data_IF_841141692487
#
_entry.id   IF_841141692487
#
_cell.length_a   1.000
_cell.length_b   1.000
_cell.length_c   1.000
_cell.angle_alpha   90.00
_cell.angle_beta   90.00
_cell.angle_gamma   90.00
#
_symmetry.space_group_name_H-M   'P 1'
#
loop_
_entity.id
_entity.type
_entity.pdbx_description
1 polymer ?
#
# COMPACT_ATOMS: atom_id res chain seq x y z
N UNK A 1 16.33 -8.03 4.01
CA UNK A 1 14.78 -7.43 3.09
C UNK A 1 15.62 -6.01 2.88
N UNK A 2 15.16 -5.76 1.21
CA UNK A 2 15.61 -4.39 0.43
C UNK A 2 14.96 -3.57 1.22
N UNK A 3 15.55 -2.11 1.33
CA UNK A 3 14.84 -1.33 1.80
C UNK A 3 13.60 -0.56 0.85
N UNK A 4 12.61 -0.34 0.97
CA UNK A 4 11.88 0.57 0.33
C UNK A 4 12.69 1.51 -0.59
N UNK A 5 11.96 1.73 -1.68
CA UNK A 5 12.39 2.64 -2.54
C UNK A 5 12.04 4.03 -3.02
N UNK A 6 10.25 4.14 -2.55
CA UNK A 6 9.40 4.66 -3.08
C UNK A 6 8.45 5.50 -1.54
N UNK A 7 8.04 6.49 -1.66
CA UNK A 7 7.45 7.03 -0.54
C UNK A 7 6.05 6.40 -0.28
N UNK A 8 5.55 6.06 -1.48
CA UNK A 8 4.02 4.72 -0.59
C UNK A 8 5.13 3.53 -0.20
N UNK A 9 6.04 3.23 -0.73
CA UNK A 9 6.62 1.68 -0.19
C UNK A 9 7.06 1.98 1.10
N UNK A 10 7.35 2.87 1.55
CA UNK A 10 7.60 3.53 3.33
C UNK A 10 6.34 3.51 3.74
N UNK A 11 5.35 3.87 3.39
CA UNK A 11 3.71 4.20 4.29
C UNK A 11 3.84 2.44 4.49
N UNK A 12 3.42 1.57 3.16
CA UNK A 12 3.11 0.05 3.49
C UNK A 12 3.84 -0.45 4.37
N UNK A 13 5.17 -0.17 4.25
CA UNK A 13 6.45 -0.81 5.32
C UNK A 13 5.86 -0.87 6.80
N UNK A 14 5.40 0.50 7.10
CA UNK A 14 5.30 0.85 8.25
C UNK A 14 4.31 -0.01 8.78
N UNK A 15 2.99 0.31 7.69
CA UNK A 15 1.57 -0.55 8.59
C UNK A 15 1.99 -2.01 8.17
N UNK A 16 2.55 -2.70 7.41
CA UNK A 16 2.96 -4.02 7.26
C UNK A 16 3.55 -4.40 8.76
N UNK A 17 4.52 -3.86 8.95
CA UNK A 17 5.38 -4.09 10.11
C UNK A 17 4.72 -3.76 11.12
N UNK A 18 3.76 -3.06 11.51
CA UNK A 18 3.20 -2.59 12.62
C UNK A 18 1.55 -4.02 13.08
N UNK A 19 0.74 -3.94 11.68
CA UNK A 19 -0.01 -5.02 11.61
C UNK A 19 0.64 -6.62 11.93
N UNK A 20 1.87 -6.69 11.33
CA UNK A 20 2.63 -8.05 11.71
C UNK A 20 3.02 -8.15 13.42
N UNK A 21 3.44 -6.89 13.72
CA UNK A 21 3.96 -7.15 15.36
C UNK A 21 2.73 -6.82 16.27
N UNK A 22 1.89 -6.21 16.01
CA UNK A 22 0.30 -6.51 16.89
C UNK A 22 -0.03 -7.88 16.38
N UNK A 23 -0.17 -8.53 15.64
CA UNK A 23 -0.89 -9.53 15.02
C UNK A 23 0.04 -10.58 15.97
N UNK A 24 1.13 -10.78 15.65
CA UNK A 24 2.30 -11.42 16.77
C UNK A 24 1.79 -11.25 18.38
N UNK A 25 1.74 -9.86 18.43
CA UNK A 25 1.49 -9.58 20.14
C UNK A 25 0.54 -10.38 20.63
N UNK A 26 -0.90 -10.55 20.13
CA UNK A 26 -2.31 -11.04 19.93
C UNK A 26 -2.34 -12.53 20.02
N UNK A 27 -1.00 -12.99 19.00
CA UNK A 27 -1.20 -14.86 19.10
C UNK A 27 -0.29 -15.09 20.32
N UNK A 28 0.79 -13.99 20.71
CA UNK A 28 1.77 -14.96 22.06
C UNK A 28 1.30 -14.27 23.04
N UNK A 29 0.39 -13.33 23.07
CA UNK A 29 0.37 -12.90 24.66
C UNK A 29 -1.29 -12.01 24.63
N UNK A 30 -2.55 -12.47 24.16
CA UNK A 30 -3.68 -12.05 23.81
C UNK A 30 -4.21 -11.24 24.84
N UNK A 31 -4.03 -11.78 26.52
CA UNK A 31 -4.61 -10.84 27.37
C UNK A 31 -3.65 -9.16 27.50
N UNK A 32 -2.63 -9.73 26.82
CA UNK A 32 -1.97 -7.83 27.13
C UNK A 32 -2.52 -7.19 25.81
N UNK A 33 -2.98 -7.64 24.58
CA UNK A 33 -3.54 -7.08 23.81
C UNK A 33 -5.24 -6.47 24.32
N UNK A 34 -5.78 -7.45 24.56
CA UNK A 34 -7.10 -7.07 25.37
C UNK A 34 -6.72 -5.90 26.20
N UNK A 35 -6.21 -5.62 27.16
CA UNK A 35 -5.60 -4.87 28.41
C UNK A 35 -5.30 -3.76 27.25
N UNK A 36 -4.43 -3.38 26.41
CA UNK A 36 -4.27 -2.18 25.75
C UNK A 36 -5.55 -1.91 24.93
N UNK A 37 -6.44 -2.57 24.32
CA UNK A 37 -7.55 -2.21 23.53
C UNK A 37 -8.83 -1.65 24.78
N UNK A 38 -8.36 -2.05 26.07
CA UNK A 38 -9.53 -1.21 27.34
C UNK A 38 -10.06 -2.21 27.45
N UNK A 39 -10.19 -3.75 27.00
CA UNK A 39 -11.05 -4.99 27.70
C UNK A 39 -10.52 -5.37 28.89
N UNK A 40 -11.00 -5.74 29.86
CA UNK A 40 -11.09 -6.63 31.08
C UNK A 40 -10.66 -8.15 30.66
N UNK A 41 -9.94 -8.42 31.31
CA UNK A 41 -9.87 -9.97 31.44
C UNK A 41 -10.17 -10.51 32.13
N UNK A 42 -10.87 -11.24 32.57
CA UNK A 42 -11.46 -11.74 33.92
C UNK A 42 -10.78 -13.38 34.09
N UNK A 43 -10.48 -13.56 35.38
CA UNK A 43 -10.08 -14.83 35.66
C UNK A 43 -10.49 -15.87 35.01
N UNK A 44 -11.92 -16.24 34.78
CA UNK A 44 -12.68 -17.27 34.31
C UNK A 44 -13.48 -16.50 33.29
N UNK A 45 -13.33 -17.06 32.32
CA UNK A 45 -14.54 -16.80 31.58
C UNK A 45 -16.34 -17.08 31.33
N UNK A 46 -17.09 -16.42 31.11
CA UNK A 46 -18.12 -17.51 31.26
C UNK A 46 -18.34 -18.38 29.73
N UNK A 47 -19.31 -19.05 30.10
CA UNK A 47 -19.94 -20.48 28.79
C UNK A 47 -19.93 -19.25 27.74
N UNK A 48 -20.05 -19.24 26.76
CA UNK A 48 -20.34 -18.59 25.37
C UNK A 48 -19.22 -16.92 25.22
N UNK A 49 -18.32 -16.71 26.32
CA UNK A 49 -17.27 -15.98 26.11
C UNK A 49 -16.18 -16.32 25.37
N UNK A 50 -16.56 -16.11 23.62
CA UNK A 50 -15.53 -16.11 22.80
C UNK A 50 -14.51 -15.29 22.52
N UNK A 51 -15.04 -14.14 23.03
CA UNK A 51 -13.80 -12.91 23.08
C UNK A 51 -12.29 -13.12 22.81
N UNK A 52 -11.91 -13.99 23.40
CA UNK A 52 -10.30 -14.81 22.97
C UNK A 52 -10.22 -15.85 21.88
N UNK A 53 -11.07 -16.63 21.30
CA UNK A 53 -10.99 -17.01 20.17
C UNK A 53 -11.18 -15.78 19.06
N UNK A 54 -11.97 -14.96 19.17
CA UNK A 54 -12.31 -13.46 18.33
C UNK A 54 -10.96 -12.66 17.65
N UNK A 55 -10.39 -12.54 19.27
CA UNK A 55 -8.99 -11.58 19.44
C UNK A 55 -7.87 -12.88 18.63
N UNK A 56 -7.54 -13.73 18.57
CA UNK A 56 -7.05 -15.23 18.53
C UNK A 56 -6.87 -15.06 16.27
N UNK A 57 -8.06 -14.90 16.09
CA UNK A 57 -9.08 -14.80 14.45
C UNK A 57 -8.10 -13.89 14.01
N UNK A 58 -8.70 -12.72 14.59
CA UNK A 58 -8.58 -11.13 14.34
C UNK A 58 -6.30 -11.31 14.13
N UNK A 59 -6.31 -11.58 15.22
CA UNK A 59 -4.86 -11.24 15.32
C UNK A 59 -3.62 -12.10 13.99
N UNK A 60 -4.63 -13.36 13.77
CA UNK A 60 -3.60 -14.22 13.04
C UNK A 60 -4.41 -13.27 11.27
N UNK A 61 -5.40 -12.30 11.63
CA UNK A 61 -5.68 -11.88 10.66
C UNK A 61 -4.77 -10.57 10.13
N UNK A 62 -4.44 -9.89 11.19
CA UNK A 62 -3.35 -8.42 11.35
C UNK A 62 -2.54 -9.18 10.72
N UNK A 63 -1.37 -10.31 10.94
CA UNK A 63 -0.19 -10.77 11.44
C UNK A 63 -0.30 -11.40 9.87
N UNK A 64 -1.15 -12.05 8.90
CA UNK A 64 -0.89 -12.72 7.37
C UNK A 64 -0.96 -11.15 6.95
N UNK A 65 -1.84 -9.97 7.28
CA UNK A 65 -1.75 -8.55 5.80
C UNK A 65 -0.45 -8.22 6.05
N UNK A 66 0.46 -8.03 7.70
CA UNK A 66 1.43 -7.23 7.66
C UNK A 66 2.38 -8.07 6.94
N UNK A 67 2.44 -9.56 6.73
CA UNK A 67 3.32 -10.58 5.65
C UNK A 67 3.51 -10.09 4.53
N UNK A 68 1.61 -9.84 4.32
CA UNK A 68 1.69 -9.39 2.25
C UNK A 68 1.95 -8.11 2.65
N UNK A 69 1.37 -6.79 2.97
CA UNK A 69 2.25 -5.52 2.87
C UNK A 69 4.06 -5.40 3.07
N UNK A 70 4.39 -6.08 3.98
CA UNK A 70 5.81 -6.57 3.36
C UNK A 70 6.19 -7.14 2.43
N UNK A 71 5.67 -7.97 1.74
CA UNK A 71 5.51 -8.88 0.61
C UNK A 71 5.74 -7.63 -0.34
N UNK A 72 4.35 -7.46 -0.60
CA UNK A 72 4.28 -5.88 -1.39
C UNK A 72 5.23 -5.19 -1.62
N UNK A 73 6.04 -4.63 -0.81
CA UNK A 73 6.81 -3.66 -0.33
C UNK A 73 8.17 -4.29 -0.96
N UNK A 74 8.80 -5.66 -0.63
CA UNK A 74 9.86 -6.07 -1.26
C UNK A 74 10.09 -6.72 -3.08
N UNK A 75 8.88 -6.58 -3.36
CA UNK A 75 8.45 -6.61 -4.46
C UNK A 75 8.19 -5.44 -5.44
N UNK A 76 8.15 -4.23 -4.43
CA UNK A 76 7.47 -2.98 -5.38
C UNK A 76 6.05 -3.23 -5.80
N UNK A 77 5.00 -3.74 -5.49
CA UNK A 77 3.74 -4.10 -5.90
C UNK A 77 3.03 -2.91 -6.03
N UNK A 78 2.76 -1.60 -7.27
CA UNK A 78 2.47 -0.58 -7.09
C UNK A 78 0.44 -0.94 -7.55
N UNK A 79 0.49 -1.88 -7.96
CA UNK A 79 -0.97 -1.89 -8.37
C UNK A 79 -1.72 -2.24 -6.79
N UNK A 80 -0.88 -3.33 -5.98
CA UNK A 80 -1.39 -3.15 -4.61
C UNK A 80 -1.49 -2.43 -3.78
N UNK A 81 -0.41 -1.14 -3.53
CA UNK A 81 -0.23 0.05 -3.12
C UNK A 81 -2.22 0.93 -2.86
N UNK A 82 -2.06 1.07 -4.39
CA UNK A 82 -3.46 1.50 -4.93
C UNK A 82 -4.72 0.82 -4.31
N UNK A 83 -4.49 -0.18 -4.27
CA UNK A 83 -5.51 -1.50 -3.73
C UNK A 83 -5.72 -1.18 -2.16
N UNK A 84 -4.63 -1.01 -1.53
CA UNK A 84 -4.63 -0.80 0.15
C UNK A 84 -4.73 0.92 0.31
N UNK A 85 -4.98 1.41 -0.52
CA UNK A 85 -5.99 3.43 -0.13
C UNK A 85 -7.18 2.71 -0.95
N UNK A 86 -8.08 1.98 -1.06
CA UNK A 86 -9.47 2.35 -1.66
C UNK A 86 -10.21 0.81 -0.16
N UNK A 87 -9.27 -0.18 0.33
CA UNK A 87 -9.84 -0.45 1.47
C UNK A 87 -9.76 0.19 2.83
N UNK A 88 -9.01 0.92 2.60
CA UNK A 88 -8.33 1.77 3.87
C UNK A 88 -9.73 2.98 3.78
N UNK A 89 -9.96 2.93 3.02
CA UNK A 89 -11.19 4.21 2.59
C UNK A 89 -12.44 3.54 3.02
N UNK A 90 -12.67 1.82 2.94
CA UNK A 90 -13.92 1.34 2.95
C UNK A 90 -13.59 1.10 4.38
N UNK A 91 -12.36 0.68 5.39
CA UNK A 91 -12.16 0.44 6.63
C UNK A 91 -12.55 1.94 7.51
N UNK A 92 -12.32 3.37 6.74
CA UNK A 92 -12.55 4.38 7.38
C UNK A 92 -14.17 4.73 7.35
N UNK A 93 -14.53 4.35 6.36
CA UNK A 93 -16.01 4.76 6.45
C UNK A 93 -16.95 3.52 7.40
N UNK A 94 -16.37 2.30 6.89
CA UNK A 94 -17.71 1.96 7.92
C UNK A 94 -17.22 1.85 9.58
N UNK A 95 -16.31 1.98 9.76
CA UNK A 95 -16.20 2.03 11.06
C UNK A 95 -16.62 3.80 11.61
N UNK A 96 -16.49 4.45 10.90
CA UNK A 96 -17.35 5.97 10.99
C UNK A 96 -18.70 5.47 10.98
N UNK A 97 -19.04 4.94 9.98
CA UNK A 97 -20.52 4.63 10.42
C UNK A 97 -21.03 3.80 11.15
N UNK A 98 -20.29 2.57 11.85
CA UNK A 98 -20.47 2.29 13.11
C UNK A 98 -20.59 2.67 14.32
N UNK A 99 -19.83 3.71 14.36
CA UNK A 99 -19.93 5.00 15.30
C UNK A 99 -21.00 5.65 15.45
N UNK A 100 -21.07 5.90 14.46
CA UNK A 100 -22.42 7.10 14.09
C UNK A 100 -23.72 6.10 14.30
N UNK A 101 -23.65 5.23 13.77
CA UNK A 101 -24.87 4.04 14.21
C UNK A 101 -25.07 3.91 15.97
N UNK A 102 -24.34 4.22 16.60
CA UNK A 102 -23.98 3.56 17.88
C UNK A 102 -24.09 1.84 17.82
N UNK A 103 -23.04 1.77 17.40
CA UNK A 103 -22.85 0.27 17.24
C UNK A 103 -21.40 0.13 18.23
N UNK A 104 -20.74 0.91 17.76
CA UNK A 104 -19.40 0.87 18.18
C UNK A 104 -19.14 2.23 19.32
N UNK A 105 -17.93 1.58 20.11
CA UNK A 105 -17.76 3.04 21.11
C UNK A 105 -17.20 4.09 20.17
N UNK A 106 -17.28 5.46 20.60
CA UNK A 106 -17.07 6.49 19.96
C UNK A 106 -15.25 6.30 19.60
N UNK A 107 -14.42 5.85 20.53
CA UNK A 107 -13.21 5.67 20.73
C UNK A 107 -12.69 5.38 19.52
N UNK A 108 -13.36 3.88 18.80
CA UNK A 108 -13.45 3.68 17.34
C UNK A 108 -13.28 4.82 16.07
N UNK A 109 -13.68 6.06 16.23
CA UNK A 109 -13.79 7.13 15.75
C UNK A 109 -12.05 7.06 15.13
N UNK A 110 -11.52 6.93 16.32
CA UNK A 110 -9.47 7.12 16.09
C UNK A 110 -9.00 6.07 15.42
N UNK A 111 -9.77 5.20 15.27
CA UNK A 111 -9.01 3.92 14.53
C UNK A 111 -9.59 3.94 13.07
N UNK A 112 -10.68 4.86 12.66
CA UNK A 112 -11.54 5.12 11.20
C UNK A 112 -10.13 6.50 11.30
N UNK A 113 -10.38 7.62 11.86
CA UNK A 113 -9.55 8.49 11.28
C UNK A 113 -8.01 7.99 10.98
N UNK A 114 -7.54 7.27 11.93
CA UNK A 114 -6.03 6.53 11.48
C UNK A 114 -5.97 6.28 9.97
N UNK A 115 -6.86 5.34 9.93
CA UNK A 115 -7.04 4.33 8.21
C UNK A 115 -7.31 5.13 7.42
N UNK A 116 -8.39 6.88 7.50
CA UNK A 116 -8.26 7.56 6.80
C UNK A 116 -6.63 8.48 6.24
N UNK A 117 -6.00 8.61 7.10
CA UNK A 117 -4.99 9.46 7.37
C UNK A 117 -4.08 8.47 6.75
N UNK A 118 -4.16 7.31 7.19
CA UNK A 118 -3.08 5.81 5.95
C UNK A 118 -2.98 5.64 4.39
N UNK A 119 -4.80 6.15 4.67
CA UNK A 119 -4.93 6.59 3.15
C UNK A 119 -4.56 7.52 2.15
N UNK A 120 -4.79 8.26 3.23
CA UNK A 120 -3.95 9.98 2.05
C UNK A 120 -3.17 9.45 2.19
N UNK A 121 -1.97 9.21 3.55
CA UNK A 121 -0.77 9.69 3.35
C UNK A 121 0.04 8.09 2.11
N UNK A 122 -0.56 7.70 1.81
CA UNK A 122 -0.05 6.47 1.02
C UNK A 122 -0.55 7.08 -0.76
N UNK A 123 -1.56 7.62 -0.64
CA UNK A 123 -2.05 8.23 -1.86
C UNK A 123 -0.84 9.31 -2.01
N UNK A 124 -0.82 10.19 -1.39
CA UNK A 124 0.21 11.39 -1.66
C UNK A 124 1.66 10.23 -2.24
N UNK A 125 1.96 9.75 -1.29
CA UNK A 125 3.04 8.94 -1.90
C UNK A 125 3.50 7.84 -3.09
N UNK A 126 2.26 7.49 -3.54
CA UNK A 126 1.83 7.53 -5.07
C UNK A 126 1.81 8.58 -6.06
N UNK A 127 1.15 9.67 -5.97
CA UNK A 127 0.78 10.41 -6.57
C UNK A 127 2.64 11.43 -6.77
N UNK A 128 3.11 11.18 -5.45
CA UNK A 128 4.94 12.63 -5.55
C UNK A 128 5.70 10.47 -6.46
N UNK A 129 5.57 9.86 -6.23
CA UNK A 129 6.18 8.44 -7.10
C UNK A 129 6.27 9.24 -8.47
N UNK A 130 4.96 9.56 -8.92
CA UNK A 130 4.37 9.07 -10.11
C UNK A 130 4.74 10.90 -10.68
N UNK A 131 5.09 11.67 -10.56
CA UNK A 131 5.27 12.91 -10.14
C UNK A 131 7.13 12.89 -10.81
N UNK A 132 7.81 12.30 -9.85
CA UNK A 132 9.10 12.12 -9.93
C UNK A 132 9.79 11.09 -11.20
N UNK A 133 8.37 10.32 -11.58
CA UNK A 133 9.11 9.65 -12.79
C UNK A 133 8.64 10.15 -13.94
N UNK A 134 7.92 11.46 -14.13
CA UNK A 134 7.94 11.77 -15.30
C UNK A 134 8.92 13.26 -15.27
N UNK A 135 9.29 13.47 -14.66
CA UNK A 135 10.68 14.82 -14.50
C UNK A 135 11.61 14.69 -15.79
N UNK A 136 11.88 15.26 -16.77
CA UNK A 136 12.32 14.98 -18.12
C UNK A 136 13.84 15.01 -17.72
N UNK A 137 14.35 14.37 -18.42
CA UNK A 137 15.94 14.86 -18.57
C UNK A 137 16.04 15.50 -19.66
N UNK A 138 16.71 16.62 -18.65
CA UNK A 138 17.21 17.81 -19.55
C UNK A 138 17.82 17.52 -20.50
N UNK A 139 17.85 17.02 -21.47
CA UNK A 139 18.89 17.17 -22.84
C UNK A 139 19.56 18.43 -23.03
N UNK A 140 20.32 18.74 -21.97
CA UNK A 140 21.43 19.46 -22.49
C UNK A 140 22.48 19.30 -23.67
N UNK A 141 22.31 20.04 -24.88
CA UNK A 141 22.82 19.37 -25.89
C UNK A 141 23.20 21.09 -26.58
N UNK A 142 23.65 21.92 -26.13
CA UNK A 142 24.20 22.74 -27.28
C UNK A 142 25.34 22.00 -28.04
N UNK A 143 25.50 22.05 -29.66
CA UNK A 143 26.25 22.09 -30.99
C UNK A 143 25.38 21.07 -32.00
N UNK A 144 25.79 21.77 -33.23
CA UNK A 144 24.70 21.37 -34.34
C UNK A 144 24.60 22.29 -35.67
N UNK A 145 25.17 23.67 -35.83
CA UNK A 145 24.34 24.21 -36.89
C UNK A 145 24.94 23.43 -38.13
N UNK A 146 24.12 23.84 -39.13
CA UNK A 146 23.61 22.87 -40.50
C UNK A 146 25.19 22.92 -40.95
N UNK A 147 25.31 22.17 -41.92
CA UNK A 147 25.09 22.17 -43.94
C UNK A 147 24.85 20.89 -44.74
N UNK A 148 24.10 21.42 -46.43
CA UNK A 148 24.21 20.61 -47.17
C UNK A 148 23.59 20.19 -47.89
N UNK A 149 23.07 21.18 -48.58
CA UNK A 149 22.08 20.66 -50.22
C UNK A 149 23.09 20.37 -51.23
N UNK A 150 22.42 18.87 -51.36
CA UNK A 150 22.89 18.70 -52.63
C UNK A 150 22.67 17.50 -54.13
N UNK A 151 21.98 17.68 -54.93
CA UNK A 151 20.95 17.46 -55.97
C UNK A 151 21.31 16.06 -57.16
N UNK A 152 20.35 15.62 -57.58
CA UNK A 152 20.70 15.10 -58.80
C UNK A 152 20.76 13.30 -58.18
N UNK A 153 19.42 12.79 -58.95
CA UNK A 153 18.83 12.34 -60.57
C UNK A 153 19.14 11.09 -60.91
N UNK A 154 18.48 9.85 -61.31
CA UNK A 154 18.47 8.62 -62.07
C UNK A 154 19.45 8.66 -63.46
N UNK A 155 18.76 7.67 -63.88
CA UNK A 155 18.01 6.35 -64.29
C UNK A 155 18.41 5.19 -63.82
N UNK A 156 17.38 4.25 -63.66
CA UNK A 156 17.40 2.45 -64.17
C UNK A 156 17.26 2.59 -65.51
N UNK A 157 18.30 1.15 -65.86
CA UNK A 157 17.38 0.61 -66.26
C UNK A 157 17.43 -1.09 -66.01
N UNK A 158 16.59 -1.70 -66.88
CA UNK A 158 15.57 -3.06 -66.75
C UNK A 158 16.44 -4.19 -66.96
N UNK A 159 16.19 -5.60 -66.57
CA UNK A 159 15.93 -6.87 -67.30
C UNK A 159 16.76 -7.70 -67.04
N UNK A 160 16.46 -9.07 -66.53
CA UNK A 160 16.96 -10.34 -66.27
C UNK A 160 15.81 -11.53 -65.79
N UNK A 161 14.65 -11.95 -67.06
CA UNK A 161 13.91 -13.02 -66.39
C UNK A 161 14.54 -14.50 -65.41
N UNK A 162 13.86 -14.97 -64.33
CA UNK A 162 13.34 -16.28 -64.45
C UNK A 162 12.39 -16.60 -63.31
N UNK A 163 11.56 -16.72 -63.39
CA UNK A 163 10.43 -18.11 -64.14
C UNK A 163 9.21 -17.63 -64.42
#
# INVERSE_FOLDING_TARGET
MRLPRSGAGWTIAVFGVLALLLGALGLVWPEAQLRMLGFEVPARRAAGDYTGTFLTASSMASFNMGVYYLLAVATEWRAFYRFTVVFRLVTFTVFTLTVLADVAPDRFFGVALWEGLGAVATAVGLRWDARRAVAPTSVDGPDGVGSGAGESAGPAPAAGTVR
#
